data_IF_545290559241
#
_entry.id   IF_545290559241
#
_cell.length_a   1.000
_cell.length_b   1.000
_cell.length_c   1.000
_cell.angle_alpha   90.00
_cell.angle_beta   90.00
_cell.angle_gamma   90.00
#
_symmetry.space_group_name_H-M   'P 1'
#
loop_
_entity.id
_entity.type
_entity.pdbx_description
1 polymer ?
2 non-polymer ?
3 non-polymer ?
4 water ?
#
# COMPACT_ATOMS: atom_id res chain seq x y z
N UNK A 1 29.70 -7.58 -13.75
CA UNK A 1 29.07 -6.35 -13.19
C UNK A 1 28.72 -6.55 -11.71
N UNK A 2 28.72 -5.47 -10.94
CA UNK A 2 28.44 -5.54 -9.51
C UNK A 2 27.12 -4.91 -9.06
N UNK A 3 26.66 -5.36 -7.90
CA UNK A 3 25.41 -4.86 -7.30
C UNK A 3 25.77 -4.21 -5.96
N UNK A 4 25.38 -2.95 -5.76
CA UNK A 4 25.68 -2.27 -4.51
C UNK A 4 24.76 -1.08 -4.29
N UNK A 5 24.96 -0.35 -3.19
CA UNK A 5 24.14 0.80 -2.89
C UNK A 5 24.25 1.81 -4.02
N UNK A 6 23.13 2.45 -4.34
CA UNK A 6 23.08 3.43 -5.43
C UNK A 6 23.71 4.76 -5.01
N UNK A 7 24.91 5.02 -5.54
CA UNK A 7 25.62 6.26 -5.24
C UNK A 7 24.78 7.45 -5.66
N UNK A 8 24.11 8.06 -4.68
CA UNK A 8 23.24 9.21 -4.94
C UNK A 8 24.03 10.47 -5.25
N UNK A 9 25.35 10.42 -5.07
CA UNK A 9 26.21 11.56 -5.33
C UNK A 9 26.72 11.56 -6.78
N UNK A 10 26.01 10.84 -7.64
CA UNK A 10 26.40 10.75 -9.05
C UNK A 10 25.28 11.21 -9.99
N UNK A 11 25.50 12.34 -10.69
CA UNK A 11 24.52 12.88 -11.63
C UNK A 11 24.26 11.92 -12.79
N UNK A 12 25.34 11.40 -13.37
CA UNK A 12 25.23 10.46 -14.50
C UNK A 12 24.35 9.27 -14.14
N UNK A 13 24.58 8.70 -12.96
CA UNK A 13 23.78 7.55 -12.51
C UNK A 13 22.32 7.94 -12.43
N UNK A 14 22.01 9.00 -11.70
CA UNK A 14 20.64 9.46 -11.54
C UNK A 14 19.99 9.67 -12.91
N UNK A 15 20.74 10.26 -13.85
CA UNK A 15 20.24 10.49 -15.19
C UNK A 15 19.98 9.14 -15.86
N UNK A 16 20.93 8.22 -15.71
CA UNK A 16 20.78 6.88 -16.29
C UNK A 16 19.53 6.20 -15.77
N UNK A 17 19.23 6.39 -14.49
CA UNK A 17 18.06 5.79 -13.89
C UNK A 17 16.81 6.52 -14.37
N UNK A 18 16.89 7.84 -14.38
CA UNK A 18 15.77 8.68 -14.81
C UNK A 18 15.27 8.25 -16.17
N UNK A 19 16.20 7.84 -17.04
CA UNK A 19 15.83 7.40 -18.38
C UNK A 19 15.34 5.97 -18.35
N UNK A 20 15.98 5.14 -17.54
CA UNK A 20 15.62 3.73 -17.40
C UNK A 20 14.14 3.57 -17.12
N UNK A 21 13.57 4.51 -16.38
CA UNK A 21 12.15 4.48 -16.05
C UNK A 21 11.29 5.14 -17.13
N UNK A 22 11.85 6.14 -17.81
CA UNK A 22 11.14 6.83 -18.88
C UNK A 22 11.01 5.87 -20.05
N UNK A 23 11.85 4.84 -20.05
CA UNK A 23 11.86 3.83 -21.10
C UNK A 23 11.08 2.58 -20.68
N UNK A 24 10.64 2.55 -19.43
CA UNK A 24 9.89 1.40 -18.93
C UNK A 24 8.45 1.77 -18.56
N UNK A 25 8.28 2.96 -18.00
CA UNK A 25 6.96 3.44 -17.60
C UNK A 25 6.80 4.91 -17.96
N UNK A 26 6.70 5.22 -19.28
CA UNK A 26 6.54 6.59 -19.76
C UNK A 26 5.27 7.27 -19.25
N UNK A 27 4.24 6.47 -18.96
CA UNK A 27 2.98 7.00 -18.46
C UNK A 27 3.08 7.27 -16.97
N UNK A 28 3.97 6.55 -16.29
CA UNK A 28 4.17 6.69 -14.86
C UNK A 28 5.44 7.51 -14.56
N UNK A 29 6.27 7.67 -15.58
CA UNK A 29 7.51 8.42 -15.45
C UNK A 29 7.79 9.29 -16.66
N UNK A 30 8.20 10.53 -16.41
CA UNK A 30 8.50 11.46 -17.49
C UNK A 30 8.75 12.85 -16.95
N UNK A 31 7.68 13.57 -16.64
CA UNK A 31 7.81 14.92 -16.09
C UNK A 31 8.50 14.85 -14.74
N UNK A 32 7.98 14.00 -13.87
CA UNK A 32 8.53 13.82 -12.54
C UNK A 32 9.55 12.69 -12.53
N UNK A 33 9.87 12.18 -13.73
CA UNK A 33 10.85 11.10 -13.85
C UNK A 33 12.14 11.52 -13.17
N UNK A 34 12.73 12.60 -13.68
CA UNK A 34 13.98 13.13 -13.13
C UNK A 34 13.66 13.84 -11.82
N UNK A 35 12.67 13.32 -11.11
CA UNK A 35 12.24 13.87 -9.84
C UNK A 35 11.89 12.72 -8.90
N UNK A 36 11.23 11.71 -9.46
CA UNK A 36 10.85 10.54 -8.69
C UNK A 36 12.11 9.73 -8.44
N UNK A 37 13.16 10.07 -9.17
CA UNK A 37 14.45 9.40 -9.01
C UNK A 37 15.06 9.87 -7.70
N UNK A 38 14.76 11.11 -7.33
CA UNK A 38 15.26 11.69 -6.09
C UNK A 38 14.43 11.26 -4.89
N UNK A 39 13.13 11.06 -5.09
CA UNK A 39 12.27 10.62 -4.00
C UNK A 39 12.74 9.22 -3.61
N UNK A 40 13.36 8.55 -4.58
CA UNK A 40 13.90 7.22 -4.37
C UNK A 40 15.25 7.38 -3.68
N UNK A 41 15.84 8.57 -3.80
CA UNK A 41 17.13 8.84 -3.19
C UNK A 41 17.00 9.12 -1.69
N UNK A 42 15.78 9.50 -1.27
CA UNK A 42 15.50 9.80 0.13
C UNK A 42 16.23 8.82 1.03
N UNK A 43 16.95 9.32 2.05
CA UNK A 43 17.70 8.49 3.00
C UNK A 43 16.86 7.47 3.76
N UNK A 44 15.55 7.67 3.75
CA UNK A 44 14.64 6.76 4.44
C UNK A 44 14.53 5.49 3.60
N UNK A 45 14.38 5.67 2.28
CA UNK A 45 14.25 4.57 1.35
C UNK A 45 15.59 3.90 1.09
N UNK A 46 15.55 2.76 0.40
CA UNK A 46 16.74 2.00 0.03
C UNK A 46 16.87 2.07 -1.48
N UNK A 47 18.09 2.36 -1.95
CA UNK A 47 18.36 2.47 -3.39
C UNK A 47 19.56 1.57 -3.74
N UNK A 48 19.31 0.57 -4.58
CA UNK A 48 20.33 -0.39 -4.98
C UNK A 48 20.50 -0.42 -6.50
N UNK A 49 21.75 -0.43 -6.96
CA UNK A 49 22.02 -0.43 -8.39
C UNK A 49 22.86 -1.59 -8.90
N UNK A 50 22.59 -1.99 -10.13
CA UNK A 50 23.33 -3.05 -10.80
C UNK A 50 24.10 -2.31 -11.89
N UNK A 51 25.41 -2.18 -11.71
CA UNK A 51 26.24 -1.47 -12.68
C UNK A 51 27.20 -2.39 -13.42
N UNK A 52 27.31 -2.18 -14.72
CA UNK A 52 28.19 -2.98 -15.55
C UNK A 52 29.14 -2.02 -16.29
N UNK A 53 30.41 -2.04 -15.89
CA UNK A 53 31.44 -1.17 -16.48
C UNK A 53 31.33 0.25 -15.94
N UNK A 54 30.10 0.76 -15.90
CA UNK A 54 29.80 2.10 -15.42
C UNK A 54 28.38 2.42 -15.88
N UNK A 55 27.79 1.45 -16.58
CA UNK A 55 26.44 1.59 -17.10
C UNK A 55 25.41 0.96 -16.16
N UNK A 56 24.43 1.76 -15.73
CA UNK A 56 23.39 1.27 -14.86
C UNK A 56 22.48 0.37 -15.68
N UNK A 57 22.44 -0.91 -15.33
CA UNK A 57 21.59 -1.83 -16.08
C UNK A 57 20.47 -2.42 -15.21
N UNK A 58 20.35 -1.91 -13.99
CA UNK A 58 19.32 -2.40 -13.10
C UNK A 58 19.24 -1.57 -11.84
N UNK A 59 18.03 -1.43 -11.32
CA UNK A 59 17.80 -0.65 -10.10
C UNK A 59 16.63 -1.22 -9.31
N UNK A 60 16.73 -1.12 -7.99
CA UNK A 60 15.66 -1.59 -7.11
C UNK A 60 15.60 -0.67 -5.89
N UNK A 61 14.39 -0.31 -5.50
CA UNK A 61 14.22 0.55 -4.35
C UNK A 61 13.25 -0.09 -3.37
N UNK A 62 13.19 0.47 -2.16
CA UNK A 62 12.28 -0.02 -1.14
C UNK A 62 11.89 1.15 -0.24
N UNK A 63 10.62 1.18 0.17
CA UNK A 63 10.12 2.24 1.03
C UNK A 63 9.65 1.65 2.36
N UNK A 64 10.12 2.23 3.48
CA UNK A 64 9.73 1.72 4.79
C UNK A 64 8.28 2.17 5.01
N UNK A 65 7.36 1.23 5.17
CA UNK A 65 5.95 1.56 5.31
C UNK A 65 5.31 1.25 6.66
N UNK A 66 5.85 0.28 7.37
CA UNK A 66 5.34 -0.10 8.69
C UNK A 66 6.51 -0.12 9.65
N UNK A 67 6.67 0.95 10.44
CA UNK A 67 7.78 1.01 11.36
C UNK A 67 9.04 0.68 10.59
N UNK A 68 9.78 -0.31 11.07
CA UNK A 68 11.00 -0.75 10.39
C UNK A 68 10.82 -2.20 9.95
N UNK A 69 9.70 -2.79 10.32
CA UNK A 69 9.40 -4.18 10.00
C UNK A 69 8.92 -4.47 8.58
N UNK A 70 8.07 -3.59 8.05
CA UNK A 70 7.52 -3.80 6.72
C UNK A 70 7.96 -2.80 5.67
N UNK A 71 8.47 -3.31 4.56
CA UNK A 71 8.95 -2.49 3.46
C UNK A 71 8.29 -2.81 2.14
N UNK A 72 8.01 -1.77 1.35
CA UNK A 72 7.43 -1.98 0.04
C UNK A 72 8.57 -1.95 -0.98
N UNK A 73 8.66 -2.99 -1.79
CA UNK A 73 9.68 -3.06 -2.84
C UNK A 73 9.13 -2.21 -3.99
N UNK A 74 9.89 -1.19 -4.37
CA UNK A 74 9.50 -0.29 -5.45
C UNK A 74 10.55 0.78 -5.70
N UNK A 75 11.01 0.90 -6.94
CA UNK A 75 10.57 0.07 -8.08
C UNK A 75 11.63 -0.99 -8.36
N UNK A 76 11.40 -1.78 -9.40
CA UNK A 76 12.35 -2.79 -9.83
C UNK A 76 12.36 -2.74 -11.34
N UNK A 77 13.52 -2.45 -11.90
CA UNK A 77 13.65 -2.35 -13.35
C UNK A 77 15.04 -2.82 -13.82
N UNK A 78 15.04 -3.60 -14.88
CA UNK A 78 16.26 -4.10 -15.49
C UNK A 78 16.15 -3.72 -16.95
N UNK A 79 17.23 -3.19 -17.53
CA UNK A 79 17.20 -2.80 -18.94
C UNK A 79 16.66 -3.97 -19.77
N UNK A 80 15.77 -3.65 -20.71
CA UNK A 80 15.15 -4.67 -21.56
C UNK A 80 16.15 -5.54 -22.33
N UNK A 81 17.33 -4.98 -22.60
CA UNK A 81 18.36 -5.72 -23.32
C UNK A 81 19.18 -6.60 -22.40
N UNK A 82 19.04 -6.39 -21.09
CA UNK A 82 19.80 -7.15 -20.11
C UNK A 82 18.92 -8.05 -19.24
N UNK A 83 17.67 -8.27 -19.67
CA UNK A 83 16.75 -9.09 -18.91
C UNK A 83 16.97 -10.59 -19.11
N UNK A 84 16.24 -11.39 -18.32
CA UNK A 84 16.34 -12.84 -18.37
C UNK A 84 17.80 -13.30 -18.24
N UNK A 85 18.56 -12.59 -17.41
CA UNK A 85 19.98 -12.90 -17.19
C UNK A 85 20.30 -12.97 -15.69
N UNK A 86 19.26 -12.87 -14.86
CA UNK A 86 19.40 -12.93 -13.40
C UNK A 86 19.81 -11.63 -12.69
N UNK A 87 19.71 -10.51 -13.39
CA UNK A 87 20.03 -9.23 -12.75
C UNK A 87 18.94 -8.92 -11.73
N UNK A 88 17.70 -9.20 -12.08
CA UNK A 88 16.60 -8.98 -11.18
C UNK A 88 16.77 -9.79 -9.91
N UNK A 89 17.06 -11.09 -10.08
CA UNK A 89 17.25 -11.99 -8.95
C UNK A 89 18.28 -11.43 -7.99
N UNK A 90 19.41 -11.02 -8.53
CA UNK A 90 20.49 -10.46 -7.72
C UNK A 90 20.10 -9.15 -7.05
N UNK A 91 19.25 -8.36 -7.70
CA UNK A 91 18.81 -7.09 -7.11
C UNK A 91 17.90 -7.38 -5.90
N UNK A 92 17.02 -8.37 -6.04
CA UNK A 92 16.10 -8.71 -4.96
C UNK A 92 16.86 -9.27 -3.76
N UNK A 93 17.79 -10.19 -4.00
CA UNK A 93 18.58 -10.78 -2.92
C UNK A 93 19.29 -9.70 -2.12
N UNK A 94 19.96 -8.80 -2.83
CA UNK A 94 20.70 -7.73 -2.20
C UNK A 94 19.77 -6.83 -1.40
N UNK A 95 18.60 -6.51 -1.94
CA UNK A 95 17.64 -5.67 -1.23
C UNK A 95 17.20 -6.36 0.06
N UNK A 96 16.94 -7.66 -0.04
CA UNK A 96 16.51 -8.43 1.12
C UNK A 96 17.56 -8.38 2.22
N UNK A 97 18.83 -8.45 1.84
CA UNK A 97 19.92 -8.39 2.82
C UNK A 97 19.91 -7.01 3.49
N UNK A 98 19.76 -5.97 2.67
CA UNK A 98 19.73 -4.60 3.18
C UNK A 98 18.59 -4.38 4.18
N UNK A 99 17.40 -4.85 3.83
CA UNK A 99 16.25 -4.67 4.72
C UNK A 99 16.44 -5.39 6.04
N UNK A 100 16.91 -6.63 5.97
CA UNK A 100 17.13 -7.41 7.19
C UNK A 100 18.10 -6.67 8.12
N UNK A 101 19.17 -6.12 7.56
CA UNK A 101 20.16 -5.41 8.36
C UNK A 101 19.56 -4.21 9.08
N UNK A 102 18.54 -3.60 8.49
CA UNK A 102 17.89 -2.46 9.12
C UNK A 102 16.76 -2.88 10.07
N UNK A 103 16.71 -4.17 10.38
CA UNK A 103 15.69 -4.67 11.29
C UNK A 103 14.37 -5.03 10.62
N UNK A 104 14.34 -4.98 9.29
CA UNK A 104 13.13 -5.30 8.55
C UNK A 104 12.80 -6.78 8.57
N UNK A 105 11.51 -7.10 8.44
CA UNK A 105 11.04 -8.48 8.48
C UNK A 105 10.33 -8.92 7.20
N UNK A 106 9.49 -8.04 6.65
CA UNK A 106 8.74 -8.37 5.46
C UNK A 106 8.83 -7.34 4.35
N UNK A 107 8.89 -7.83 3.11
CA UNK A 107 8.95 -6.99 1.93
C UNK A 107 7.72 -7.35 1.10
N UNK A 108 6.94 -6.36 0.71
CA UNK A 108 5.76 -6.63 -0.12
C UNK A 108 5.78 -5.70 -1.31
N UNK A 109 4.89 -5.97 -2.27
CA UNK A 109 4.82 -5.17 -3.48
C UNK A 109 3.47 -5.34 -4.14
N UNK A 110 3.18 -4.43 -5.06
CA UNK A 110 1.95 -4.47 -5.81
C UNK A 110 2.30 -4.52 -7.28
N UNK A 111 2.02 -5.64 -7.93
CA UNK A 111 2.30 -5.76 -9.35
C UNK A 111 0.95 -5.69 -10.07
N UNK A 112 0.77 -4.64 -10.88
CA UNK A 112 -0.48 -4.46 -11.59
C UNK A 112 -0.65 -5.31 -12.84
N UNK A 113 -1.89 -5.67 -13.12
CA UNK A 113 -2.24 -6.44 -14.30
C UNK A 113 -3.15 -5.55 -15.11
N UNK A 114 -2.56 -4.77 -16.02
CA UNK A 114 -3.30 -3.82 -16.84
C UNK A 114 -3.79 -4.37 -18.17
N UNK A 115 -3.12 -5.39 -18.69
CA UNK A 115 -3.49 -5.94 -19.99
C UNK A 115 -3.66 -7.45 -20.04
N UNK A 116 -4.55 -7.96 -19.19
CA UNK A 116 -4.84 -9.40 -19.14
C UNK A 116 -3.59 -10.26 -19.21
N UNK A 117 -2.64 -9.99 -18.32
CA UNK A 117 -1.40 -10.76 -18.30
C UNK A 117 -1.50 -11.99 -17.41
N UNK A 118 -2.51 -12.03 -16.55
CA UNK A 118 -2.72 -13.16 -15.64
C UNK A 118 -4.21 -13.45 -15.59
N UNK A 119 -4.59 -14.57 -14.98
CA UNK A 119 -5.99 -14.93 -14.86
C UNK A 119 -6.76 -14.05 -13.86
N UNK A 120 -6.05 -13.22 -13.10
CA UNK A 120 -6.70 -12.35 -12.11
C UNK A 120 -7.40 -11.12 -12.70
N UNK A 121 -7.10 -10.79 -13.95
CA UNK A 121 -7.76 -9.65 -14.59
C UNK A 121 -8.93 -10.15 -15.42
N UNK A 122 -9.88 -9.27 -15.74
CA UNK A 122 -11.04 -9.65 -16.53
C UNK A 122 -11.90 -10.71 -15.83
N UNK A 123 -12.18 -10.48 -14.56
CA UNK A 123 -13.00 -11.38 -13.78
C UNK A 123 -13.44 -10.59 -12.56
N UNK A 124 -14.57 -10.95 -11.97
CA UNK A 124 -15.05 -10.27 -10.78
C UNK A 124 -14.28 -10.85 -9.60
N UNK A 125 -13.26 -10.13 -9.14
CA UNK A 125 -12.44 -10.61 -8.04
C UNK A 125 -13.12 -10.68 -6.69
N UNK A 126 -14.35 -10.19 -6.62
CA UNK A 126 -15.11 -10.25 -5.36
C UNK A 126 -15.80 -11.60 -5.21
N UNK A 127 -15.80 -12.39 -6.28
CA UNK A 127 -16.41 -13.72 -6.27
C UNK A 127 -15.33 -14.80 -6.31
N UNK A 128 -15.32 -15.66 -5.29
CA UNK A 128 -14.32 -16.73 -5.20
C UNK A 128 -12.94 -16.08 -5.26
N UNK A 129 -12.82 -14.93 -4.62
CA UNK A 129 -11.58 -14.18 -4.60
C UNK A 129 -10.32 -15.02 -4.42
N UNK A 130 -10.22 -15.68 -3.27
CA UNK A 130 -9.03 -16.45 -2.97
C UNK A 130 -8.82 -17.72 -3.77
N UNK A 131 -9.91 -18.36 -4.21
CA UNK A 131 -9.73 -19.54 -5.04
C UNK A 131 -9.12 -19.05 -6.34
N UNK A 132 -9.53 -17.86 -6.78
CA UNK A 132 -8.99 -17.28 -8.01
C UNK A 132 -7.52 -16.94 -7.81
N UNK A 133 -7.18 -16.39 -6.65
CA UNK A 133 -5.79 -16.05 -6.33
C UNK A 133 -4.95 -17.32 -6.35
N UNK A 134 -5.39 -18.33 -5.61
CA UNK A 134 -4.68 -19.60 -5.50
C UNK A 134 -4.46 -20.31 -6.84
N UNK A 135 -5.45 -20.25 -7.73
CA UNK A 135 -5.33 -20.91 -9.02
C UNK A 135 -4.95 -19.95 -10.16
N UNK A 136 -4.04 -19.02 -9.87
CA UNK A 136 -3.59 -18.05 -10.88
C UNK A 136 -2.69 -18.71 -11.94
N UNK A 137 -2.81 -18.22 -13.17
CA UNK A 137 -2.01 -18.71 -14.29
C UNK A 137 -1.41 -17.51 -15.01
N UNK A 138 -0.18 -17.66 -15.48
CA UNK A 138 0.48 -16.57 -16.20
C UNK A 138 0.15 -16.68 -17.68
N UNK A 139 -0.51 -15.66 -18.21
CA UNK A 139 -0.92 -15.65 -19.61
C UNK A 139 0.11 -15.03 -20.56
N UNK A 140 0.64 -13.87 -20.22
CA UNK A 140 1.61 -13.20 -21.08
C UNK A 140 2.89 -12.80 -20.37
N UNK A 141 3.55 -13.78 -19.77
CA UNK A 141 4.79 -13.56 -19.03
C UNK A 141 4.66 -12.38 -18.09
N UNK A 142 3.62 -12.41 -17.24
CA UNK A 142 3.43 -11.35 -16.27
C UNK A 142 4.52 -11.51 -15.22
N UNK A 143 5.09 -10.40 -14.74
CA UNK A 143 6.16 -10.44 -13.74
C UNK A 143 5.83 -10.99 -12.35
N UNK A 144 4.56 -11.24 -12.04
CA UNK A 144 4.25 -11.77 -10.71
C UNK A 144 4.97 -13.09 -10.53
N UNK A 145 5.04 -13.87 -11.61
CA UNK A 145 5.68 -15.17 -11.57
C UNK A 145 7.17 -15.05 -11.26
N UNK A 146 7.78 -13.94 -11.65
CA UNK A 146 9.18 -13.71 -11.37
C UNK A 146 9.34 -13.69 -9.86
N UNK A 147 8.46 -12.92 -9.21
CA UNK A 147 8.50 -12.79 -7.76
C UNK A 147 8.20 -14.12 -7.05
N UNK A 148 7.27 -14.90 -7.60
CA UNK A 148 6.96 -16.20 -7.01
C UNK A 148 8.21 -17.06 -6.91
N UNK A 149 8.95 -17.11 -8.01
CA UNK A 149 10.17 -17.90 -8.09
C UNK A 149 11.23 -17.46 -7.10
N UNK A 150 11.14 -16.21 -6.64
CA UNK A 150 12.10 -15.71 -5.66
C UNK A 150 11.54 -15.84 -4.26
N UNK A 151 10.46 -16.62 -4.12
CA UNK A 151 9.87 -16.84 -2.82
C UNK A 151 8.71 -15.96 -2.39
N UNK A 152 8.33 -14.97 -3.19
CA UNK A 152 7.21 -14.12 -2.80
C UNK A 152 5.90 -14.85 -3.08
N UNK A 153 4.87 -14.50 -2.34
CA UNK A 153 3.56 -15.13 -2.48
C UNK A 153 2.43 -14.11 -2.65
N UNK A 154 1.47 -14.44 -3.50
CA UNK A 154 0.34 -13.54 -3.68
C UNK A 154 -0.47 -13.62 -2.40
N UNK A 155 -0.63 -12.49 -1.73
CA UNK A 155 -1.37 -12.47 -0.47
C UNK A 155 -2.62 -11.62 -0.53
N UNK A 156 -2.92 -11.07 -1.70
CA UNK A 156 -4.11 -10.25 -1.84
C UNK A 156 -4.26 -9.65 -3.22
N UNK A 157 -5.43 -9.08 -3.47
CA UNK A 157 -5.74 -8.43 -4.74
C UNK A 157 -6.59 -7.18 -4.48
N UNK A 158 -6.43 -6.19 -5.35
CA UNK A 158 -7.20 -4.96 -5.25
C UNK A 158 -8.08 -4.92 -6.50
N UNK A 159 -9.33 -5.37 -6.37
CA UNK A 159 -10.27 -5.38 -7.49
C UNK A 159 -10.45 -4.02 -8.15
N UNK A 160 -10.32 -3.99 -9.47
CA UNK A 160 -10.51 -2.78 -10.26
C UNK A 160 -9.64 -1.56 -9.90
N UNK A 161 -8.49 -1.80 -9.29
CA UNK A 161 -7.60 -0.70 -8.89
C UNK A 161 -7.31 0.31 -9.99
N UNK A 162 -6.87 -0.19 -11.14
CA UNK A 162 -6.50 0.65 -12.29
C UNK A 162 -7.63 0.80 -13.32
N UNK A 163 -8.84 0.46 -12.92
CA UNK A 163 -9.97 0.52 -13.83
C UNK A 163 -10.63 -0.84 -13.82
N UNK A 164 -11.84 -0.93 -14.36
CA UNK A 164 -12.55 -2.19 -14.38
C UNK A 164 -11.67 -3.35 -14.81
N UNK A 165 -11.70 -4.41 -14.00
CA UNK A 165 -10.95 -5.64 -14.22
C UNK A 165 -9.45 -5.50 -14.51
N UNK A 166 -8.83 -4.49 -13.92
CA UNK A 166 -7.39 -4.24 -14.06
C UNK A 166 -6.90 -4.00 -12.63
N UNK A 167 -6.80 -5.08 -11.84
CA UNK A 167 -6.37 -5.06 -10.44
C UNK A 167 -4.88 -4.93 -10.19
N UNK A 168 -4.54 -4.71 -8.92
CA UNK A 168 -3.16 -4.66 -8.50
C UNK A 168 -3.03 -6.00 -7.79
N UNK A 169 -1.86 -6.61 -7.85
CA UNK A 169 -1.67 -7.90 -7.20
C UNK A 169 -0.63 -7.75 -6.09
N UNK A 170 -1.07 -7.98 -4.85
CA UNK A 170 -0.17 -7.88 -3.70
C UNK A 170 0.57 -9.18 -3.44
N UNK A 171 1.89 -9.06 -3.30
CA UNK A 171 2.75 -10.20 -3.03
C UNK A 171 3.65 -9.84 -1.86
N UNK A 172 3.99 -10.83 -1.03
CA UNK A 172 4.85 -10.56 0.11
C UNK A 172 5.78 -11.72 0.46
N UNK A 173 6.80 -11.41 1.23
CA UNK A 173 7.76 -12.40 1.68
C UNK A 173 8.41 -11.92 2.97
N UNK A 174 8.65 -12.84 3.89
CA UNK A 174 9.30 -12.52 5.15
C UNK A 174 10.73 -12.94 4.90
N UNK A 175 11.64 -11.99 5.03
CA UNK A 175 13.04 -12.23 4.72
C UNK A 175 14.02 -12.75 5.79
N UNK A 176 13.51 -13.28 6.89
CA UNK A 176 14.37 -13.83 7.94
C UNK A 176 13.67 -14.98 8.61
N UNK A 177 14.41 -15.90 9.25
CA UNK A 177 13.80 -17.04 9.92
C UNK A 177 12.71 -16.64 10.91
N UNK A 178 11.66 -17.44 10.96
CA UNK A 178 10.57 -17.17 11.89
C UNK A 178 11.01 -17.62 13.28
N UNK A 179 10.67 -16.85 14.32
CA UNK A 179 11.05 -17.21 15.68
C UNK A 179 10.50 -18.58 16.06
N UNK A 180 11.29 -19.39 16.74
CA UNK A 180 10.84 -20.71 17.16
C UNK A 180 11.47 -21.09 18.49
N UNK B 1 -25.36 16.35 10.72
CA UNK B 1 -24.44 17.12 11.62
C UNK B 1 -23.79 18.18 10.74
N UNK B 2 -22.47 18.34 10.85
CA UNK B 2 -21.79 19.29 9.98
C UNK B 2 -20.58 18.54 9.41
N UNK B 3 -20.91 17.62 8.50
CA UNK B 3 -19.90 16.83 7.83
C UNK B 3 -19.70 17.45 6.46
N UNK B 4 -18.48 17.94 6.22
CA UNK B 4 -18.15 18.60 4.96
C UNK B 4 -16.64 18.72 4.77
N UNK B 5 -16.27 19.24 3.61
CA UNK B 5 -14.87 19.45 3.25
C UNK B 5 -14.12 20.10 4.42
N UNK B 6 -12.96 19.55 4.74
CA UNK B 6 -12.14 20.06 5.82
C UNK B 6 -11.46 21.37 5.41
N UNK B 7 -11.47 22.35 6.31
CA UNK B 7 -10.82 23.64 6.05
C UNK B 7 -9.32 23.44 6.29
N UNK B 8 -8.59 23.17 5.21
CA UNK B 8 -7.16 22.92 5.29
C UNK B 8 -6.31 24.10 5.77
N UNK B 9 -6.92 25.28 5.83
CA UNK B 9 -6.22 26.48 6.27
C UNK B 9 -6.53 26.87 7.71
N UNK B 10 -7.27 26.02 8.42
CA UNK B 10 -7.58 26.29 9.82
C UNK B 10 -6.54 25.57 10.65
N UNK B 11 -5.56 26.33 11.18
CA UNK B 11 -4.51 25.72 12.00
C UNK B 11 -5.06 25.03 13.25
N UNK B 12 -6.18 25.54 13.76
CA UNK B 12 -6.80 24.98 14.96
C UNK B 12 -7.41 23.61 14.68
N UNK B 13 -8.22 23.52 13.63
CA UNK B 13 -8.84 22.25 13.26
C UNK B 13 -7.74 21.22 13.03
N UNK B 14 -6.66 21.64 12.39
CA UNK B 14 -5.55 20.74 12.14
C UNK B 14 -4.87 20.35 13.45
N UNK B 15 -4.87 21.25 14.43
CA UNK B 15 -4.28 20.92 15.73
C UNK B 15 -5.17 19.89 16.39
N UNK B 16 -6.48 20.09 16.31
CA UNK B 16 -7.43 19.15 16.89
C UNK B 16 -7.23 17.78 16.23
N UNK B 17 -7.18 17.77 14.91
CA UNK B 17 -6.97 16.52 14.17
C UNK B 17 -5.69 15.86 14.63
N UNK B 18 -4.65 16.65 14.80
CA UNK B 18 -3.36 16.11 15.23
C UNK B 18 -3.47 15.44 16.60
N UNK B 19 -4.18 16.08 17.53
CA UNK B 19 -4.36 15.53 18.86
C UNK B 19 -5.12 14.20 18.79
N UNK B 20 -6.21 14.19 18.04
CA UNK B 20 -7.01 12.99 17.88
C UNK B 20 -6.17 11.86 17.30
N UNK B 21 -5.31 12.18 16.34
CA UNK B 21 -4.48 11.14 15.75
C UNK B 21 -3.46 10.62 16.77
N UNK B 22 -2.97 11.50 17.64
CA UNK B 22 -2.00 11.11 18.65
C UNK B 22 -2.65 10.25 19.73
N UNK B 23 -3.86 10.62 20.13
CA UNK B 23 -4.59 9.88 21.14
C UNK B 23 -5.05 8.51 20.64
N UNK B 24 -5.36 8.40 19.35
CA UNK B 24 -5.82 7.13 18.79
C UNK B 24 -4.71 6.17 18.38
N UNK B 25 -3.64 6.71 17.79
CA UNK B 25 -2.51 5.89 17.36
C UNK B 25 -1.22 6.57 17.80
N UNK B 26 -0.95 6.56 19.11
CA UNK B 26 0.28 7.21 19.61
C UNK B 26 1.54 6.54 19.07
N UNK B 27 1.44 5.27 18.70
CA UNK B 27 2.59 4.54 18.19
C UNK B 27 3.01 4.97 16.79
N UNK B 28 2.12 5.66 16.09
CA UNK B 28 2.42 6.11 14.73
C UNK B 28 2.55 7.62 14.62
N UNK B 29 1.85 8.35 15.48
CA UNK B 29 1.89 9.79 15.49
C UNK B 29 2.53 10.30 16.77
N UNK B 30 3.62 11.06 16.63
CA UNK B 30 4.30 11.58 17.80
C UNK B 30 4.61 13.07 17.71
N UNK B 31 5.86 13.42 17.96
CA UNK B 31 6.31 14.81 17.93
C UNK B 31 6.00 15.48 16.58
N UNK B 32 6.46 14.85 15.51
CA UNK B 32 6.25 15.39 14.17
C UNK B 32 4.83 15.17 13.66
N UNK B 33 3.91 14.91 14.58
CA UNK B 33 2.50 14.66 14.23
C UNK B 33 1.93 15.70 13.26
N UNK B 34 2.38 16.95 13.39
CA UNK B 34 1.90 18.01 12.53
C UNK B 34 2.26 17.73 11.07
N UNK B 35 3.38 17.05 10.87
CA UNK B 35 3.84 16.70 9.53
C UNK B 35 2.89 15.73 8.84
N UNK B 36 2.42 14.74 9.60
CA UNK B 36 1.49 13.76 9.05
C UNK B 36 0.21 14.46 8.60
N UNK B 37 -0.29 15.38 9.43
CA UNK B 37 -1.50 16.12 9.10
C UNK B 37 -1.36 16.92 7.81
N UNK B 38 -0.21 17.56 7.62
CA UNK B 38 0.03 18.34 6.41
C UNK B 38 0.03 17.46 5.16
N UNK B 39 0.52 16.22 5.31
CA UNK B 39 0.55 15.28 4.19
C UNK B 39 -0.90 15.01 3.76
N UNK B 40 -1.78 14.95 4.75
CA UNK B 40 -3.20 14.70 4.52
C UNK B 40 -3.90 15.89 3.88
N UNK B 41 -3.21 17.04 3.82
CA UNK B 41 -3.78 18.24 3.22
C UNK B 41 -3.39 18.36 1.75
N UNK B 42 -2.49 17.50 1.28
CA UNK B 42 -2.05 17.52 -0.11
C UNK B 42 -3.27 17.63 -1.04
N UNK B 43 -3.20 18.53 -2.04
CA UNK B 43 -4.23 18.82 -3.04
C UNK B 43 -4.91 17.62 -3.72
N UNK B 44 -4.17 16.53 -3.94
CA UNK B 44 -4.73 15.36 -4.59
C UNK B 44 -5.66 14.53 -3.70
N UNK B 45 -5.52 14.68 -2.40
CA UNK B 45 -6.32 13.92 -1.43
C UNK B 45 -7.65 14.57 -1.08
N UNK B 46 -8.59 13.74 -0.64
CA UNK B 46 -9.88 14.23 -0.18
C UNK B 46 -9.73 14.33 1.34
N UNK B 47 -10.23 15.42 1.92
CA UNK B 47 -10.18 15.62 3.36
C UNK B 47 -11.57 16.11 3.78
N UNK B 48 -12.22 15.33 4.64
CA UNK B 48 -13.57 15.63 5.11
C UNK B 48 -13.69 15.51 6.63
N UNK B 49 -14.44 16.41 7.24
CA UNK B 49 -14.57 16.35 8.70
C UNK B 49 -15.98 16.52 9.22
N UNK B 50 -16.19 15.96 10.40
CA UNK B 50 -17.45 16.06 11.10
C UNK B 50 -17.08 17.03 12.22
N UNK B 51 -17.68 18.21 12.18
CA UNK B 51 -17.40 19.23 13.17
C UNK B 51 -18.67 19.60 13.92
N UNK B 52 -18.58 19.72 15.22
CA UNK B 52 -19.75 20.06 16.03
C UNK B 52 -19.57 21.46 16.62
N UNK B 53 -20.17 22.44 15.95
CA UNK B 53 -20.14 23.85 16.32
C UNK B 53 -18.74 24.48 16.38
N UNK B 54 -17.71 23.66 16.51
CA UNK B 54 -16.32 24.15 16.57
C UNK B 54 -15.37 23.03 16.98
N UNK B 55 -15.94 21.92 17.45
CA UNK B 55 -15.16 20.78 17.89
C UNK B 55 -15.06 19.72 16.78
N UNK B 56 -13.84 19.29 16.50
CA UNK B 56 -13.61 18.25 15.50
C UNK B 56 -13.90 16.94 16.21
N UNK B 57 -14.87 16.18 15.71
CA UNK B 57 -15.22 14.92 16.33
C UNK B 57 -14.93 13.73 15.43
N UNK B 58 -14.70 14.02 14.15
CA UNK B 58 -14.41 12.96 13.20
C UNK B 58 -13.71 13.46 11.96
N UNK B 59 -12.90 12.59 11.36
CA UNK B 59 -12.16 12.93 10.16
C UNK B 59 -11.93 11.71 9.28
N UNK B 60 -12.07 11.88 7.97
CA UNK B 60 -11.82 10.80 7.03
C UNK B 60 -11.10 11.40 5.83
N UNK B 61 -10.12 10.65 5.30
CA UNK B 61 -9.38 11.12 4.14
C UNK B 61 -9.23 10.01 3.11
N UNK B 62 -8.85 10.37 1.90
CA UNK B 62 -8.64 9.40 0.82
C UNK B 62 -7.50 9.85 -0.07
N UNK B 63 -6.65 8.90 -0.46
CA UNK B 63 -5.51 9.15 -1.32
C UNK B 63 -5.68 8.44 -2.65
N UNK B 64 -5.57 9.17 -3.75
CA UNK B 64 -5.71 8.53 -5.07
C UNK B 64 -4.40 7.79 -5.31
N UNK B 65 -4.43 6.46 -5.30
CA UNK B 65 -3.22 5.66 -5.47
C UNK B 65 -3.02 5.04 -6.86
N UNK B 66 -4.10 4.82 -7.58
CA UNK B 66 -4.03 4.25 -8.92
C UNK B 66 -4.76 5.21 -9.83
N UNK B 67 -4.01 6.06 -10.53
CA UNK B 67 -4.66 7.06 -11.36
C UNK B 67 -5.71 7.70 -10.46
N UNK B 68 -6.94 7.80 -10.94
CA UNK B 68 -8.02 8.35 -10.13
C UNK B 68 -9.08 7.28 -9.94
N UNK B 69 -8.76 6.04 -10.34
CA UNK B 69 -9.70 4.94 -10.21
C UNK B 69 -9.59 4.23 -8.86
N UNK B 70 -8.36 4.09 -8.37
CA UNK B 70 -8.14 3.43 -7.10
C UNK B 70 -7.72 4.38 -6.00
N UNK B 71 -8.54 4.48 -4.95
CA UNK B 71 -8.28 5.38 -3.84
C UNK B 71 -8.08 4.64 -2.51
N UNK B 72 -7.13 5.10 -1.71
CA UNK B 72 -6.90 4.48 -0.41
C UNK B 72 -7.61 5.30 0.67
N UNK B 73 -8.46 4.64 1.45
CA UNK B 73 -9.17 5.32 2.53
C UNK B 73 -8.17 5.40 3.68
N UNK B 74 -7.72 6.62 3.96
CA UNK B 74 -6.75 6.87 5.02
C UNK B 74 -6.68 8.35 5.40
N UNK B 75 -6.93 8.69 6.67
CA UNK B 75 -7.25 7.79 7.79
C UNK B 75 -8.74 7.96 8.10
N UNK B 76 -9.21 7.29 9.13
CA UNK B 76 -10.59 7.43 9.56
C UNK B 76 -10.60 7.36 11.07
N UNK B 77 -11.11 8.40 11.71
CA UNK B 77 -11.15 8.41 13.17
C UNK B 77 -12.28 9.29 13.70
N UNK B 78 -12.88 8.84 14.80
CA UNK B 78 -13.97 9.55 15.47
C UNK B 78 -13.60 9.64 16.94
N UNK B 79 -13.79 10.80 17.54
CA UNK B 79 -13.47 10.97 18.95
C UNK B 79 -14.17 9.86 19.75
N UNK B 80 -13.41 9.21 20.63
CA UNK B 80 -13.91 8.10 21.44
C UNK B 80 -15.29 8.27 22.06
N UNK B 81 -15.56 9.45 22.63
CA UNK B 81 -16.85 9.69 23.28
C UNK B 81 -18.03 9.87 22.33
N UNK B 82 -17.78 9.81 21.02
CA UNK B 82 -18.86 9.99 20.04
C UNK B 82 -19.00 8.82 19.08
N UNK B 83 -18.35 7.70 19.39
CA UNK B 83 -18.40 6.53 18.53
C UNK B 83 -19.73 5.78 18.68
N UNK B 84 -19.96 4.84 17.76
CA UNK B 84 -21.19 4.05 17.78
C UNK B 84 -22.43 4.91 17.57
N UNK B 85 -22.25 6.09 16.98
CA UNK B 85 -23.36 6.99 16.71
C UNK B 85 -23.52 7.28 15.22
N UNK B 86 -22.93 6.43 14.39
CA UNK B 86 -23.00 6.57 12.93
C UNK B 86 -22.17 7.69 12.32
N UNK B 87 -21.34 8.36 13.13
CA UNK B 87 -20.51 9.42 12.57
C UNK B 87 -19.54 8.78 11.56
N UNK B 88 -18.99 7.62 11.92
CA UNK B 88 -18.08 6.92 11.02
C UNK B 88 -18.77 6.49 9.74
N UNK B 89 -20.00 6.01 9.87
CA UNK B 89 -20.78 5.57 8.72
C UNK B 89 -21.00 6.76 7.77
N UNK B 90 -21.41 7.89 8.35
CA UNK B 90 -21.67 9.09 7.58
C UNK B 90 -20.41 9.58 6.86
N UNK B 91 -19.29 9.58 7.57
CA UNK B 91 -18.03 10.01 6.97
C UNK B 91 -17.69 9.13 5.79
N UNK B 92 -17.83 7.82 5.94
CA UNK B 92 -17.52 6.91 4.85
C UNK B 92 -18.47 7.13 3.69
N UNK B 93 -19.77 7.22 3.98
CA UNK B 93 -20.78 7.45 2.96
C UNK B 93 -20.45 8.72 2.19
N UNK B 94 -20.10 9.77 2.92
CA UNK B 94 -19.75 11.04 2.30
C UNK B 94 -18.54 10.89 1.38
N UNK B 95 -17.52 10.16 1.87
CA UNK B 95 -16.30 9.95 1.11
C UNK B 95 -16.54 9.18 -0.19
N UNK B 96 -17.30 8.10 -0.11
CA UNK B 96 -17.61 7.28 -1.28
C UNK B 96 -18.23 8.08 -2.40
N UNK B 97 -19.19 8.95 -2.08
CA UNK B 97 -19.85 9.79 -3.09
C UNK B 97 -18.85 10.74 -3.74
N UNK B 98 -18.00 11.34 -2.91
CA UNK B 98 -17.00 12.28 -3.41
C UNK B 98 -15.98 11.54 -4.27
N UNK B 99 -15.50 10.39 -3.79
CA UNK B 99 -14.53 9.62 -4.55
C UNK B 99 -15.13 9.22 -5.90
N UNK B 100 -16.38 8.79 -5.88
CA UNK B 100 -17.05 8.40 -7.10
C UNK B 100 -17.15 9.55 -8.10
N UNK B 101 -17.49 10.75 -7.63
CA UNK B 101 -17.61 11.89 -8.55
C UNK B 101 -16.27 12.30 -9.16
N UNK B 102 -15.16 11.85 -8.57
CA UNK B 102 -13.84 12.20 -9.09
C UNK B 102 -13.34 11.16 -10.09
N UNK B 103 -14.12 10.11 -10.29
CA UNK B 103 -13.74 9.07 -11.22
C UNK B 103 -13.33 7.78 -10.54
N UNK B 104 -13.45 7.74 -9.22
CA UNK B 104 -13.06 6.55 -8.48
C UNK B 104 -13.98 5.35 -8.69
N UNK B 105 -13.39 4.17 -8.69
CA UNK B 105 -14.15 2.92 -8.87
C UNK B 105 -14.02 2.06 -7.62
N UNK B 106 -12.82 2.04 -7.05
CA UNK B 106 -12.54 1.23 -5.87
C UNK B 106 -11.87 1.99 -4.74
N UNK B 107 -12.35 1.74 -3.52
CA UNK B 107 -11.75 2.36 -2.35
C UNK B 107 -11.19 1.21 -1.54
N UNK B 108 -9.91 1.27 -1.20
CA UNK B 108 -9.32 0.21 -0.40
C UNK B 108 -8.69 0.81 0.85
N UNK B 109 -8.29 -0.07 1.77
CA UNK B 109 -7.69 0.38 3.01
C UNK B 109 -6.89 -0.74 3.66
N UNK B 110 -6.02 -0.34 4.58
CA UNK B 110 -5.21 -1.29 5.31
C UNK B 110 -5.49 -1.03 6.78
N UNK B 111 -6.13 -1.98 7.45
CA UNK B 111 -6.44 -1.83 8.87
C UNK B 111 -5.58 -2.82 9.65
N UNK B 112 -4.54 -2.30 10.28
CA UNK B 112 -3.59 -3.13 11.04
C UNK B 112 -4.16 -3.80 12.29
N UNK B 113 -3.58 -4.95 12.63
CA UNK B 113 -3.97 -5.69 13.83
C UNK B 113 -2.69 -5.86 14.65
N UNK B 114 -2.46 -4.93 15.56
CA UNK B 114 -1.28 -4.93 16.43
C UNK B 114 -1.60 -5.47 17.82
N UNK B 115 -2.87 -5.34 18.21
CA UNK B 115 -3.39 -5.72 19.53
C UNK B 115 -4.08 -7.08 19.62
N UNK B 116 -3.80 -7.99 18.70
CA UNK B 116 -4.46 -9.28 18.70
C UNK B 116 -5.97 -9.07 18.76
N UNK B 117 -6.45 -8.13 17.94
CA UNK B 117 -7.88 -7.82 17.89
C UNK B 117 -8.66 -8.80 17.02
N UNK B 118 -7.96 -9.52 16.15
CA UNK B 118 -8.62 -10.50 15.29
C UNK B 118 -7.83 -11.81 15.33
N UNK B 119 -8.42 -12.89 14.82
CA UNK B 119 -7.76 -14.19 14.81
C UNK B 119 -6.65 -14.26 13.76
N UNK B 120 -6.52 -13.21 12.94
CA UNK B 120 -5.48 -13.19 11.91
C UNK B 120 -4.12 -12.86 12.52
N UNK B 121 -4.11 -12.34 13.73
CA UNK B 121 -2.86 -12.01 14.41
C UNK B 121 -2.47 -13.16 15.35
N UNK B 122 -1.22 -13.16 15.78
CA UNK B 122 -0.70 -14.19 16.68
C UNK B 122 -0.74 -15.59 16.07
N UNK B 123 -0.48 -15.67 14.77
CA UNK B 123 -0.46 -16.93 14.03
C UNK B 123 0.39 -16.73 12.79
N UNK B 124 1.02 -17.80 12.31
CA UNK B 124 1.85 -17.74 11.11
C UNK B 124 0.90 -17.64 9.92
N UNK B 125 0.73 -16.44 9.36
CA UNK B 125 -0.17 -16.24 8.24
C UNK B 125 0.27 -16.82 6.91
N UNK B 126 1.43 -17.47 6.87
CA UNK B 126 1.87 -18.09 5.63
C UNK B 126 1.42 -19.56 5.58
N UNK B 127 0.89 -20.04 6.70
CA UNK B 127 0.38 -21.40 6.78
C UNK B 127 -1.15 -21.33 6.71
N UNK B 128 -1.71 -21.79 5.60
CA UNK B 128 -3.16 -21.78 5.39
C UNK B 128 -3.67 -20.34 5.42
N UNK B 129 -2.95 -19.47 4.73
CA UNK B 129 -3.27 -18.04 4.67
C UNK B 129 -4.75 -17.71 4.46
N UNK B 130 -5.33 -18.20 3.38
CA UNK B 130 -6.72 -17.89 3.06
C UNK B 130 -7.79 -18.60 3.87
N UNK B 131 -7.44 -19.72 4.50
CA UNK B 131 -8.41 -20.41 5.34
C UNK B 131 -8.54 -19.55 6.59
N UNK B 132 -7.44 -18.94 7.01
CA UNK B 132 -7.45 -18.11 8.21
C UNK B 132 -8.20 -16.81 7.94
N UNK B 133 -8.02 -16.24 6.75
CA UNK B 133 -8.72 -15.03 6.40
C UNK B 133 -10.23 -15.30 6.36
N UNK B 134 -10.63 -16.44 5.79
CA UNK B 134 -12.05 -16.78 5.69
C UNK B 134 -12.70 -17.04 7.06
N UNK B 135 -11.92 -17.56 8.00
CA UNK B 135 -12.46 -17.86 9.32
C UNK B 135 -12.12 -16.77 10.35
N UNK B 136 -11.91 -15.54 9.87
CA UNK B 136 -11.59 -14.44 10.77
C UNK B 136 -12.72 -14.19 11.79
N UNK B 137 -12.34 -13.88 13.02
CA UNK B 137 -13.30 -13.57 14.09
C UNK B 137 -12.82 -12.30 14.79
N UNK B 138 -13.75 -11.49 15.29
CA UNK B 138 -13.40 -10.25 15.97
C UNK B 138 -13.22 -10.49 17.48
N UNK B 139 -11.99 -10.29 17.96
CA UNK B 139 -11.68 -10.53 19.36
C UNK B 139 -11.75 -9.30 20.28
N UNK B 140 -11.37 -8.14 19.76
CA UNK B 140 -11.39 -6.91 20.57
C UNK B 140 -12.07 -5.76 19.83
N UNK B 141 -13.23 -6.02 19.23
CA UNK B 141 -13.93 -4.96 18.52
C UNK B 141 -13.00 -4.30 17.50
N UNK B 142 -12.31 -5.12 16.71
CA UNK B 142 -11.40 -4.59 15.69
C UNK B 142 -12.28 -3.92 14.64
N UNK B 143 -11.83 -2.79 14.07
CA UNK B 143 -12.61 -2.07 13.06
C UNK B 143 -12.83 -2.72 11.69
N UNK B 144 -12.19 -3.85 11.42
CA UNK B 144 -12.37 -4.49 10.12
C UNK B 144 -13.85 -4.84 9.95
N UNK B 145 -14.49 -5.18 11.05
CA UNK B 145 -15.90 -5.54 11.02
C UNK B 145 -16.75 -4.31 10.72
N UNK B 146 -16.32 -3.14 11.19
CA UNK B 146 -17.04 -1.89 10.92
C UNK B 146 -17.12 -1.73 9.40
N UNK B 147 -15.99 -1.93 8.73
CA UNK B 147 -15.94 -1.81 7.29
C UNK B 147 -16.77 -2.88 6.57
N UNK B 148 -16.78 -4.10 7.12
CA UNK B 148 -17.56 -5.16 6.50
C UNK B 148 -19.04 -4.76 6.51
N UNK B 149 -19.49 -4.18 7.62
CA UNK B 149 -20.87 -3.76 7.72
C UNK B 149 -21.19 -2.68 6.70
N UNK B 150 -20.15 -2.03 6.18
CA UNK B 150 -20.35 -1.00 5.17
C UNK B 150 -20.11 -1.51 3.77
N UNK B 151 -20.02 -2.83 3.62
CA UNK B 151 -19.83 -3.41 2.29
C UNK B 151 -18.40 -3.61 1.81
N UNK B 152 -17.43 -3.43 2.69
CA UNK B 152 -16.04 -3.65 2.32
C UNK B 152 -15.72 -5.11 2.58
N UNK B 153 -14.84 -5.69 1.76
CA UNK B 153 -14.49 -7.10 1.94
C UNK B 153 -12.97 -7.27 2.08
N UNK B 154 -12.57 -8.24 2.91
CA UNK B 154 -11.14 -8.50 3.10
C UNK B 154 -10.67 -9.20 1.83
N UNK B 155 -9.74 -8.56 1.13
CA UNK B 155 -9.21 -9.09 -0.12
C UNK B 155 -7.70 -9.35 -0.04
N UNK B 156 -7.15 -9.26 1.16
CA UNK B 156 -5.72 -9.51 1.31
C UNK B 156 -5.21 -9.24 2.72
N UNK B 157 -4.03 -9.75 2.99
CA UNK B 157 -3.38 -9.57 4.28
C UNK B 157 -1.88 -9.53 4.05
N UNK B 158 -1.19 -8.69 4.83
CA UNK B 158 0.26 -8.59 4.73
C UNK B 158 0.81 -9.21 6.01
N UNK B 159 1.27 -10.47 5.92
CA UNK B 159 1.81 -11.13 7.10
C UNK B 159 3.00 -10.40 7.72
N UNK B 160 3.03 -10.36 9.05
CA UNK B 160 4.13 -9.75 9.78
C UNK B 160 4.48 -8.32 9.37
N UNK B 161 3.49 -7.56 8.95
CA UNK B 161 3.69 -6.19 8.52
C UNK B 161 4.29 -5.28 9.60
N UNK B 162 3.71 -5.32 10.80
CA UNK B 162 4.12 -4.47 11.92
C UNK B 162 4.93 -5.25 12.96
N UNK B 163 5.54 -6.35 12.54
CA UNK B 163 6.29 -7.18 13.47
C UNK B 163 5.68 -8.56 13.36
N UNK B 164 6.35 -9.59 13.84
CA UNK B 164 5.81 -10.94 13.73
C UNK B 164 4.36 -11.07 14.22
N UNK B 165 3.53 -11.69 13.38
CA UNK B 165 2.13 -11.92 13.68
C UNK B 165 1.30 -10.68 14.00
N UNK B 166 1.67 -9.55 13.40
CA UNK B 166 0.94 -8.28 13.55
C UNK B 166 0.75 -7.82 12.11
N UNK B 167 -0.19 -8.45 11.41
CA UNK B 167 -0.50 -8.14 10.01
C UNK B 167 -1.31 -6.89 9.73
N UNK B 168 -1.38 -6.55 8.46
CA UNK B 168 -2.20 -5.45 8.00
C UNK B 168 -3.31 -6.22 7.27
N UNK B 169 -4.53 -5.75 7.36
CA UNK B 169 -5.64 -6.42 6.70
C UNK B 169 -6.16 -5.51 5.60
N UNK B 170 -6.06 -5.97 4.35
CA UNK B 170 -6.52 -5.18 3.22
C UNK B 170 -7.99 -5.44 2.92
N UNK B 171 -8.76 -4.36 2.78
CA UNK B 171 -10.18 -4.46 2.50
C UNK B 171 -10.50 -3.56 1.31
N UNK B 172 -11.51 -3.92 0.54
CA UNK B 172 -11.87 -3.12 -0.62
C UNK B 172 -13.35 -3.17 -0.95
N UNK B 173 -13.80 -2.18 -1.70
CA UNK B 173 -15.18 -2.07 -2.12
C UNK B 173 -15.28 -1.30 -3.43
N UNK B 174 -16.06 -1.83 -4.37
CA UNK B 174 -16.24 -1.14 -5.64
C UNK B 174 -17.46 -0.27 -5.39
N UNK B 175 -17.25 1.03 -5.39
CA UNK B 175 -18.29 2.01 -5.08
C UNK B 175 -19.27 2.46 -6.16
N UNK B 176 -19.17 1.91 -7.37
CA UNK B 176 -20.12 2.28 -8.43
C UNK B 176 -20.55 1.04 -9.18
N UNK B 177 -21.79 1.05 -9.71
CA UNK B 177 -22.33 -0.08 -10.46
C UNK B 177 -21.46 -0.41 -11.67
N UNK B 178 -21.27 -1.71 -11.93
CA UNK B 178 -20.48 -2.13 -13.07
C UNK B 178 -21.32 -1.83 -14.31
N UNK B 179 -20.85 -0.90 -15.16
CA UNK B 179 -21.59 -0.56 -16.37
C UNK B 179 -21.95 -1.79 -17.21
#
# INVERSE_FOLDING_TARGET
MIISEFDRNNPVLKDQLSDLLRLTWPEEYGDSSAEEVEEMMNPERIAVAAVDQDELVGFIGAIPQYGITGWELHPLVVESSRRKNQIGTRLVNYLEKEVASRGGITIYLGTDDLDHGTTLSQTDLYEHTFDKVASIQNLREHPYEFYEKLGYKIVGVLPNANGWDKPDIWMAKTIIPRPDSQ
MIISEFDRNNPVLKDQLSDLLRLTWPEEYGDSSAEEVEEMMNPERIAVAAVDQDELVGFIGAIPQYGITGWELHPLVVESSRRKNQIGTRLVNYLEKEVASRGGITIYLGTDDLDHGTTLSQTDLYEHTFDKVASIQNLREHPYEFYEKLGYKIVGVLPNANGWDKPDIWMAKTIIPRPDSQ
#
